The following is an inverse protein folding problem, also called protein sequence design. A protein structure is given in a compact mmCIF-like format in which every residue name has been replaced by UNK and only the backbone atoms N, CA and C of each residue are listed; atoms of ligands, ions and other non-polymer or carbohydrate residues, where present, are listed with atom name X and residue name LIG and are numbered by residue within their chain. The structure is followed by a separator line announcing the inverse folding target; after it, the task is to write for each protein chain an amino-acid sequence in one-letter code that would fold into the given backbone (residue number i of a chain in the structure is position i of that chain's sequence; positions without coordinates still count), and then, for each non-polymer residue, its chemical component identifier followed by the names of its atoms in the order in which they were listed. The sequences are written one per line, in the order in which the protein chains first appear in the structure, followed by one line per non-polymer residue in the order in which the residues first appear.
data_IF_861779460324
#
_entry.id   IF_861779460324
#
_cell.length_a   1.000
_cell.length_b   1.000
_cell.length_c   1.000
_cell.angle_alpha   90.00
_cell.angle_beta   90.00
_cell.angle_gamma   90.00
#
_symmetry.space_group_name_H-M   'P 1'
#
loop_
_entity.id
_entity.type
_entity.pdbx_description
1 polymer ?
#
# COMPACT_ATOMS: atom_id res chain seq x y z
N UNK A 1 11.21 -14.12 -9.07
CA UNK A 1 9.84 -14.97 -8.40
C UNK A 1 9.94 -15.42 -7.31
N UNK A 2 11.63 -15.94 -6.82
CA UNK A 2 11.20 -16.96 -5.31
C UNK A 2 10.78 -15.55 -4.28
N UNK A 3 10.97 -14.57 -3.93
CA UNK A 3 10.99 -13.49 -3.35
C UNK A 3 9.17 -13.25 -2.68
N UNK A 4 8.68 -13.39 -4.02
CA UNK A 4 7.07 -13.01 -3.93
C UNK A 4 6.45 -14.34 -2.95
N UNK A 5 7.13 -15.86 -3.44
CA UNK A 5 6.32 -16.68 -3.31
C UNK A 5 7.18 -16.76 -1.22
N UNK A 6 7.89 -16.07 -1.22
CA UNK A 6 8.09 -16.14 -0.11
C UNK A 6 7.60 -14.99 0.99
N UNK A 7 7.04 -14.09 0.33
CA UNK A 7 6.38 -13.04 0.97
C UNK A 7 4.60 -14.20 0.80
N UNK A 8 4.66 -14.72 0.08
CA UNK A 8 3.10 -15.40 0.62
C UNK A 8 2.80 -16.59 1.56
N UNK A 9 3.82 -16.96 1.55
CA UNK A 9 4.22 -18.27 2.23
C UNK A 9 3.86 -17.65 3.61
N UNK A 10 4.69 -16.80 4.17
CA UNK A 10 5.01 -16.09 5.33
C UNK A 10 3.37 -15.51 5.77
N UNK A 11 2.93 -15.03 4.79
CA UNK A 11 1.35 -14.52 5.08
C UNK A 11 0.60 -15.56 5.42
N UNK A 12 0.49 -16.95 4.64
CA UNK A 12 -0.07 -17.58 4.61
C UNK A 12 -0.08 -18.90 6.39
N UNK A 13 1.79 -18.28 6.54
CA UNK A 13 1.99 -19.22 7.66
C UNK A 13 1.77 -18.44 9.07
N UNK A 14 1.25 -16.91 8.75
CA UNK A 14 1.20 -16.19 9.90
C UNK A 14 -0.46 -15.78 10.12
N UNK A 15 -1.09 -16.33 9.78
CA UNK A 15 -2.60 -15.84 9.48
C UNK A 15 -3.07 -15.62 10.84
N UNK A 16 -3.09 -16.70 12.27
CA UNK A 16 -3.12 -16.54 13.54
C UNK A 16 -2.57 -15.01 13.95
N UNK A 17 -1.40 -14.51 13.43
CA UNK A 17 -0.97 -13.52 14.19
C UNK A 17 -1.41 -11.77 14.12
N UNK A 18 -1.15 -11.03 15.17
CA UNK A 18 -1.47 -9.63 15.12
C UNK A 18 -0.72 -8.76 14.91
N UNK A 19 -0.71 -7.64 13.97
CA UNK A 19 0.77 -6.86 14.20
C UNK A 19 0.40 -5.83 15.46
N UNK A 20 1.73 -5.59 16.03
CA UNK A 20 1.80 -5.38 17.49
C UNK A 20 2.25 -3.08 16.68
N UNK A 21 1.66 -2.47 17.56
CA UNK A 21 1.46 -1.02 17.62
C UNK A 21 2.01 -0.07 18.72
N UNK A 22 3.36 -0.44 18.83
CA UNK A 22 3.43 0.39 19.89
C UNK A 22 3.68 1.83 19.85
N UNK A 23 3.08 2.58 21.12
CA UNK A 23 3.70 3.87 21.09
C UNK A 23 5.55 3.96 21.65
N UNK A 24 5.89 4.13 20.56
CA UNK A 24 7.39 4.10 20.91
C UNK A 24 8.23 5.80 20.87
N UNK A 25 7.51 6.97 20.48
CA UNK A 25 7.32 8.13 20.55
C UNK A 25 6.87 9.16 21.05
N UNK A 26 5.85 8.21 22.36
CA UNK A 26 5.04 9.00 23.61
C UNK A 26 4.29 10.21 22.89
N UNK A 27 3.91 9.82 21.52
CA UNK A 27 2.64 10.66 20.84
C UNK A 27 1.30 10.61 20.85
N UNK A 28 0.45 11.36 20.83
CA UNK A 28 -0.66 11.31 20.46
C UNK A 28 -1.33 10.26 19.22
N UNK A 29 -0.78 9.49 19.02
CA UNK A 29 -1.14 8.06 17.71
C UNK A 29 -1.69 9.40 16.40
N UNK A 30 -1.28 10.08 16.16
CA UNK A 30 -1.25 10.60 14.77
C UNK A 30 -1.84 9.68 13.42
N UNK A 31 -3.17 10.21 12.82
CA UNK A 31 -3.12 9.25 11.93
C UNK A 31 -2.25 10.12 10.67
N UNK A 32 -2.08 9.49 9.89
CA UNK A 32 -1.30 10.13 8.84
C UNK A 32 -1.25 9.35 7.20
N UNK A 33 -1.97 9.91 6.30
CA UNK A 33 -1.95 9.22 5.11
C UNK A 33 -1.14 9.72 4.09
N UNK A 34 -0.65 8.62 3.48
CA UNK A 34 -0.17 8.98 2.36
C UNK A 34 -0.68 8.28 0.54
N UNK A 35 -0.66 8.91 -0.05
CA UNK A 35 -1.33 8.02 -1.65
C UNK A 35 -0.14 8.29 -2.37
N UNK A 36 -0.07 7.63 -2.90
CA UNK A 36 0.37 7.99 -4.83
C UNK A 36 -0.01 7.66 -6.01
N UNK A 37 0.11 7.48 -7.07
CA UNK A 37 -0.64 6.91 -8.20
C UNK A 37 0.49 6.91 -9.52
N UNK A 38 0.92 6.16 -10.80
CA UNK A 38 1.65 5.66 -11.78
C UNK A 38 0.80 6.89 -12.86
N UNK A 39 1.18 7.25 -13.80
CA UNK A 39 0.68 7.33 -14.79
C UNK A 39 0.94 6.30 -15.83
N UNK A 40 0.46 5.56 -16.55
CA UNK A 40 0.54 4.81 -17.65
C UNK A 40 1.80 3.53 -17.50
N UNK A 41 1.42 3.33 -16.30
CA UNK A 41 2.66 2.41 -15.34
C UNK A 41 2.29 0.69 -16.55
N UNK A 42 1.14 0.52 -16.24
CA UNK A 42 1.15 -0.42 -16.96
C UNK A 42 1.57 -0.24 -18.57
N UNK A 43 2.30 -1.22 -19.27
CA UNK A 43 2.81 -1.46 -20.43
C UNK A 43 1.75 -1.98 -21.21
N UNK A 44 0.77 -2.52 -21.29
CA UNK A 44 -0.59 -3.40 -21.86
C UNK A 44 -1.20 -2.09 -21.95
N UNK A 45 -2.23 -1.72 -21.14
CA UNK A 45 -3.13 -1.43 -20.81
C UNK A 45 -3.53 -0.01 -20.19
N UNK A 46 -1.94 0.55 -20.40
CA UNK A 46 -1.49 1.83 -20.00
C UNK A 46 -2.26 2.52 -18.89
N UNK A 47 -3.13 1.85 -18.02
CA UNK A 47 -3.80 2.07 -17.04
C UNK A 47 -2.58 2.61 -15.79
N UNK A 48 -2.96 3.34 -15.08
CA UNK A 48 -2.57 3.81 -13.54
C UNK A 48 -2.48 2.96 -12.57
N UNK A 49 -1.52 2.89 -11.44
CA UNK A 49 -1.95 2.35 -10.29
C UNK A 49 -1.84 2.97 -9.20
N UNK A 50 -3.09 3.02 -9.20
CA UNK A 50 -3.32 4.00 -7.36
C UNK A 50 -2.58 3.33 -6.54
N UNK A 51 -2.20 3.95 -4.74
CA UNK A 51 -2.12 3.17 -3.77
C UNK A 51 -2.35 4.47 -2.99
N UNK A 52 -2.10 3.99 -1.58
CA UNK A 52 -2.42 4.31 -0.66
C UNK A 52 -1.89 3.68 0.94
N UNK A 53 -1.34 3.89 1.72
CA UNK A 53 -0.87 3.73 3.34
C UNK A 53 -1.33 4.91 4.24
N UNK A 54 -2.33 4.26 5.17
CA UNK A 54 -2.26 5.31 6.39
C UNK A 54 -1.38 4.65 7.47
N UNK A 55 -0.87 5.54 8.39
CA UNK A 55 -0.04 5.30 9.36
C UNK A 55 -0.54 5.83 10.87
N UNK A 56 -0.36 4.80 12.21
CA UNK A 56 -0.21 5.28 13.36
C UNK A 56 0.83 4.77 14.17
N UNK A 57 1.49 5.82 14.66
CA UNK A 57 3.09 5.65 15.41
C UNK A 57 3.93 5.45 14.69
N UNK A 58 3.78 5.66 13.18
CA UNK A 58 4.54 5.14 12.09
C UNK A 58 4.61 3.69 11.76
N UNK A 59 3.52 3.01 11.87
CA UNK A 59 3.33 1.62 11.43
C UNK A 59 1.95 2.04 10.61
N UNK A 60 1.85 1.04 9.62
CA UNK A 60 1.14 0.98 9.02
C UNK A 60 0.06 0.35 9.13
N UNK A 61 -1.27 0.69 9.42
CA UNK A 61 -2.96 0.20 9.50
C UNK A 61 -3.60 0.13 8.52
N UNK A 62 -3.35 0.57 7.47
CA UNK A 62 -4.56 0.06 6.40
C UNK A 62 -3.65 0.46 5.14
N UNK A 63 -3.57 -0.64 3.81
CA UNK A 63 -2.95 0.13 2.85
C UNK A 63 -3.65 -0.71 1.72
N UNK A 64 -3.89 0.13 0.28
CA UNK A 64 -4.43 -0.38 -0.42
C UNK A 64 -3.31 -0.58 -1.82
N UNK A 65 -3.45 -0.96 -2.71
CA UNK A 65 -2.80 -1.03 -4.20
C UNK A 65 -3.48 -1.18 -5.43
N UNK A 66 -4.34 -0.80 -6.50
CA UNK A 66 -5.41 -1.06 -7.19
C UNK A 66 -4.82 -0.54 -8.47
N UNK A 67 -5.35 -1.27 -9.64
CA UNK A 67 -4.89 -0.71 -10.46
C UNK A 67 -6.44 0.11 -11.39
N UNK A 68 -6.15 1.25 -11.81
CA UNK A 68 -7.71 1.94 -12.14
C UNK A 68 -8.34 1.15 -13.23
N UNK A 69 -9.56 1.99 -13.71
CA UNK A 69 -10.40 1.09 -14.08
C UNK A 69 -10.64 2.01 -15.80
N UNK A 70 -9.95 2.93 -15.75
CA UNK A 70 -9.77 3.89 -16.84
C UNK A 70 -8.43 4.70 -17.16
N UNK A 71 -8.26 4.80 -17.99
CA UNK A 71 -6.85 5.09 -18.62
C UNK A 71 -6.88 6.86 -18.04
N UNK A 72 -5.61 7.00 -17.45
CA UNK A 72 -5.61 8.65 -16.96
C UNK A 72 -5.28 9.39 -18.36
N UNK A 73 -5.31 10.42 -18.31
CA UNK A 73 -5.06 11.40 -19.94
C UNK A 73 -4.22 12.34 -19.38
N UNK A 74 -3.71 12.42 -18.47
CA UNK A 74 -2.29 13.23 -17.48
C UNK A 74 -1.83 12.76 -16.43
N UNK A 75 -0.71 13.46 -15.90
CA UNK A 75 -0.27 13.02 -14.82
C UNK A 75 -1.40 13.25 -13.52
N UNK A 76 -1.85 14.81 -13.56
CA UNK A 76 -2.73 15.21 -12.68
C UNK A 76 -3.74 14.25 -12.16
N UNK A 77 -4.46 13.44 -13.30
CA UNK A 77 -5.67 12.71 -13.34
C UNK A 77 -5.34 11.13 -13.05
N UNK A 78 -3.86 10.99 -13.28
CA UNK A 78 -3.40 9.55 -12.16
C UNK A 78 -3.61 9.33 -10.98
#
# INVERSE_FOLDING_TARGET
MQAVKRILRYLQGTIDYGILYPNTDGSKGKLVGYCDSDWSGDKVERKSTMGYVFTVFNYPISWSSKKQSVVALSTCEA
#
